data_IF_537345392619
#
_entry.id   IF_537345392619
#
_cell.length_a   1.000
_cell.length_b   1.000
_cell.length_c   1.000
_cell.angle_alpha   90.00
_cell.angle_beta   90.00
_cell.angle_gamma   90.00
#
_symmetry.space_group_name_H-M   'P 1'
#
loop_
_entity.id
_entity.type
_entity.pdbx_description
1 polymer ?
#
# COMPACT_ATOMS: atom_id res chain seq x y z
N UNK A 1 -26.27 -1.25 5.83
CA UNK A 1 -27.35 -0.33 5.84
C UNK A 1 -26.46 1.06 5.27
N UNK A 2 -24.74 1.07 5.31
CA UNK A 2 -24.25 2.73 4.90
C UNK A 2 -24.66 2.66 3.01
N UNK A 3 -23.97 1.68 2.18
CA UNK A 3 -24.27 2.19 0.89
C UNK A 3 -24.95 0.98 0.31
N UNK A 4 -25.92 -0.02 0.53
CA UNK A 4 -26.84 -1.13 0.33
C UNK A 4 -26.64 -1.55 -1.17
N UNK A 5 -24.89 -1.35 -1.27
CA UNK A 5 -24.31 -2.53 -2.23
C UNK A 5 -25.05 -4.15 -2.11
N UNK A 6 -24.80 -4.79 -3.44
CA UNK A 6 -24.82 -6.32 -3.63
C UNK A 6 -23.73 -7.25 -2.96
N UNK A 7 -23.36 -7.54 -2.12
CA UNK A 7 -22.95 -8.96 -1.99
C UNK A 7 -22.37 -9.93 -2.71
N UNK A 8 -21.40 -10.34 -3.81
CA UNK A 8 -21.70 -11.44 -4.45
C UNK A 8 -20.37 -11.87 -4.96
N UNK A 9 -20.08 -12.97 -5.50
CA UNK A 9 -18.72 -13.21 -5.82
C UNK A 9 -17.76 -12.50 -6.34
N UNK A 10 -18.51 -11.56 -7.61
CA UNK A 10 -17.38 -10.21 -7.62
C UNK A 10 -16.84 -9.37 -6.68
N UNK A 11 -17.66 -9.08 -5.55
CA UNK A 11 -17.15 -8.26 -4.64
C UNK A 11 -16.23 -9.04 -3.52
N UNK A 12 -16.12 -10.24 -3.46
CA UNK A 12 -14.84 -11.21 -2.92
C UNK A 12 -13.79 -11.48 -3.99
N UNK A 13 -14.22 -11.22 -4.83
CA UNK A 13 -12.94 -10.99 -5.83
C UNK A 13 -11.75 -9.98 -5.65
N UNK A 14 -13.15 -9.01 -5.68
CA UNK A 14 -12.19 -7.41 -5.50
C UNK A 14 -11.60 -7.42 -3.88
N UNK A 15 -12.20 -7.96 -2.86
CA UNK A 15 -11.20 -8.27 -1.93
C UNK A 15 -9.98 -9.02 -1.31
N UNK A 16 -10.14 -9.90 -2.33
CA UNK A 16 -8.59 -10.82 -2.56
C UNK A 16 -7.90 -10.27 -3.28
N UNK A 17 -8.08 -9.50 -4.61
CA UNK A 17 -7.15 -8.57 -5.19
C UNK A 17 -6.78 -7.03 -4.40
N UNK A 18 -7.92 -6.66 -3.26
CA UNK A 18 -7.22 -5.31 -2.89
C UNK A 18 -5.85 -6.19 -1.76
N UNK A 19 -6.28 -7.02 -1.20
CA UNK A 19 -4.88 -7.75 -0.18
C UNK A 19 -3.32 -7.97 -0.84
N UNK A 20 -3.59 -8.40 -2.14
CA UNK A 20 -2.66 -8.68 -3.29
C UNK A 20 -2.11 -7.24 -3.48
N UNK A 21 -2.53 -6.10 -3.46
CA UNK A 21 -2.12 -5.21 -3.93
C UNK A 21 -1.61 -4.10 -2.52
N UNK A 22 -2.28 -4.29 -1.95
CA UNK A 22 -2.08 -3.52 -0.65
C UNK A 22 -0.64 -4.10 0.18
N UNK A 23 -0.56 -5.49 -0.22
CA UNK A 23 0.43 -6.11 0.36
C UNK A 23 1.60 -6.04 -0.81
N UNK A 24 1.97 -5.63 -1.69
CA UNK A 24 2.73 -5.00 -3.01
C UNK A 24 3.42 -4.13 -2.30
N UNK A 25 2.61 -2.96 -2.17
CA UNK A 25 2.94 -1.90 -1.20
C UNK A 25 3.86 -1.78 0.01
N UNK A 26 3.61 -2.42 0.74
CA UNK A 26 3.63 -2.92 1.79
C UNK A 26 4.88 -3.14 1.79
N UNK A 27 5.52 -4.32 0.86
CA UNK A 27 6.71 -5.49 0.85
C UNK A 27 7.78 -4.03 0.39
N UNK A 28 7.47 -3.34 -0.88
CA UNK A 28 8.32 -2.52 -1.64
C UNK A 28 9.01 -1.25 -0.43
N UNK A 29 8.17 -1.18 0.13
CA UNK A 29 8.26 -0.17 1.01
C UNK A 29 9.35 -0.68 2.45
N UNK A 30 8.84 -1.74 2.73
CA UNK A 30 9.66 -2.47 3.93
C UNK A 30 11.45 -3.20 3.33
N UNK A 31 11.00 -3.37 1.82
CA UNK A 31 12.57 -3.68 1.21
C UNK A 31 13.46 -2.26 1.43
N UNK A 32 12.76 -1.46 1.12
CA UNK A 32 13.56 -0.08 0.80
C UNK A 32 14.22 0.58 2.27
N UNK A 33 13.08 0.16 3.25
CA UNK A 33 13.71 0.46 4.45
C UNK A 33 14.88 0.01 5.14
N UNK A 34 15.02 -1.93 4.72
CA UNK A 34 16.15 -3.07 4.85
C UNK A 34 17.35 -2.50 4.09
N UNK A 35 16.85 -1.80 2.85
CA UNK A 35 18.32 -1.14 2.24
C UNK A 35 19.06 -0.44 2.50
N UNK A 36 17.92 0.93 2.98
CA UNK A 36 18.83 2.03 3.18
C UNK A 36 19.04 1.61 5.25
N UNK A 37 18.49 0.86 5.77
CA UNK A 37 19.08 0.68 7.22
C UNK A 37 20.44 -0.46 6.48
N UNK A 38 20.59 -0.75 6.08
CA UNK A 38 22.26 -1.55 5.66
C UNK A 38 23.28 -0.05 5.22
N UNK A 39 22.45 0.42 4.10
CA UNK A 39 23.45 1.26 3.72
C UNK A 39 23.50 2.85 4.34
N UNK A 40 22.68 3.29 5.21
CA UNK A 40 23.36 4.06 6.19
C UNK A 40 23.28 3.76 7.36
N UNK A 41 24.17 3.38 7.86
CA UNK A 41 24.93 3.04 9.36
C UNK A 41 24.73 4.21 10.66
N UNK A 42 25.01 4.87 10.27
CA UNK A 42 25.46 6.05 11.16
C UNK A 42 24.33 7.27 11.20
N UNK A 43 23.08 7.41 10.24
CA UNK A 43 22.10 8.11 10.03
C UNK A 43 21.40 7.18 11.30
N UNK A 44 20.42 8.38 11.87
CA UNK A 44 19.31 8.18 13.12
C UNK A 44 18.15 7.12 11.98
N UNK A 45 17.40 6.29 12.83
CA UNK A 45 16.63 4.93 12.32
C UNK A 45 15.52 6.13 11.70
N UNK A 46 15.21 7.55 12.48
CA UNK A 46 13.79 8.26 11.83
C UNK A 46 14.24 9.14 10.45
N UNK A 47 15.21 9.45 10.47
CA UNK A 47 15.64 9.72 9.12
C UNK A 47 16.11 8.97 7.82
N UNK A 48 16.64 7.66 8.30
CA UNK A 48 16.41 6.36 7.56
C UNK A 48 15.01 6.32 6.86
N UNK A 49 13.98 6.22 8.06
CA UNK A 49 12.81 5.68 7.55
C UNK A 49 12.10 7.12 6.74
N UNK A 50 12.37 8.13 6.65
CA UNK A 50 12.02 9.42 6.23
C UNK A 50 12.76 9.10 4.42
N UNK A 51 13.69 8.53 4.21
CA UNK A 51 14.60 8.81 3.63
C UNK A 51 14.16 7.21 2.11
N UNK A 52 13.80 6.41 2.87
CA UNK A 52 13.03 5.24 2.62
C UNK A 52 11.66 5.57 1.68
N UNK A 53 10.66 6.25 2.79
CA UNK A 53 9.21 6.63 2.07
C UNK A 53 9.37 7.60 0.95
N UNK A 54 10.61 8.35 1.08
CA UNK A 54 10.65 9.69 0.16
C UNK A 54 10.75 8.45 -1.12
N UNK A 55 12.07 7.91 -1.24
CA UNK A 55 12.27 7.25 -2.29
C UNK A 55 11.31 6.31 -2.85
N UNK A 56 10.52 5.52 -2.44
CA UNK A 56 9.26 4.78 -2.58
C UNK A 56 7.65 5.28 -2.96
N UNK A 57 8.04 6.78 -2.69
CA UNK A 57 6.91 7.48 -2.36
C UNK A 57 6.39 7.83 -4.16
N UNK A 58 7.34 8.13 -4.75
CA UNK A 58 6.90 8.28 -5.98
C UNK A 58 6.09 6.78 -7.11
N UNK A 59 6.86 6.02 -6.62
CA UNK A 59 6.84 4.73 -7.32
C UNK A 59 4.93 4.02 -6.67
N UNK A 60 4.74 4.33 -5.24
CA UNK A 60 3.79 3.99 -4.89
C UNK A 60 2.72 5.00 -5.54
N UNK A 61 2.57 6.04 -5.47
CA UNK A 61 2.24 6.87 -5.87
C UNK A 61 1.39 6.57 -7.39
N UNK A 62 2.45 6.66 -8.14
CA UNK A 62 2.17 6.44 -9.31
C UNK A 62 1.77 5.09 -10.17
N UNK A 63 1.61 4.09 -9.49
CA UNK A 63 0.76 3.00 -9.85
C UNK A 63 -0.21 2.37 -8.77
N UNK A 64 -0.77 3.32 -7.78
CA UNK A 64 -1.87 3.40 -7.19
C UNK A 64 -2.68 4.47 -7.98
N UNK A 65 -2.19 5.76 -8.50
CA UNK A 65 -3.06 6.83 -9.57
C UNK A 65 -3.53 6.35 -11.01
N UNK A 66 -2.57 5.49 -11.15
CA UNK A 66 -2.42 5.08 -12.66
C UNK A 66 -4.04 3.83 -12.39
N UNK A 67 -3.77 2.48 -11.62
CA UNK A 67 -4.85 1.73 -11.35
C UNK A 67 -6.58 2.48 -10.95
N UNK A 68 -6.48 3.27 -10.17
CA UNK A 68 -7.23 4.44 -9.87
C UNK A 68 -7.86 5.16 -11.09
N UNK A 69 -6.92 5.51 -11.87
CA UNK A 69 -8.26 6.02 -13.50
C UNK A 69 -8.22 5.17 -14.16
N UNK A 70 -8.12 3.88 -14.11
CA UNK A 70 -8.82 2.61 -15.06
C UNK A 70 -9.68 1.87 -14.10
N UNK A 71 -9.49 2.12 -12.98
CA UNK A 71 -11.07 1.87 -12.49
C UNK A 71 -11.81 2.65 -12.36
N UNK A 72 -11.55 3.93 -12.32
CA UNK A 72 -12.73 5.00 -12.89
C UNK A 72 -13.20 5.34 -13.50
N UNK A 73 -12.48 4.40 -14.55
CA UNK A 73 -13.32 4.35 -16.45
C UNK A 73 -14.25 3.17 -15.99
N UNK A 74 -13.88 1.82 -15.04
CA UNK A 74 -14.56 1.02 -14.86
C UNK A 74 -15.86 0.69 -14.18
N UNK A 75 -15.90 2.16 -13.70
CA UNK A 75 -16.61 2.28 -12.54
C UNK A 75 -18.16 2.62 -13.32
N UNK A 76 -17.52 3.90 -14.46
CA UNK A 76 -18.39 5.25 -14.81
C UNK A 76 -18.89 4.13 -16.24
N UNK A 77 -18.43 3.12 -16.70
CA UNK A 77 -18.41 2.64 -18.38
C UNK A 77 -18.73 1.22 -17.88
N UNK A 78 -18.12 0.11 -17.03
CA UNK A 78 -18.21 -0.94 -16.85
C UNK A 78 -19.51 -1.62 -16.56
N UNK A 79 -20.80 -0.94 -16.53
CA UNK A 79 -22.39 -1.79 -16.28
C UNK A 79 -22.05 -2.42 -14.76
N UNK A 80 -23.23 -2.83 -14.35
CA UNK A 80 -23.53 -3.27 -13.03
C UNK A 80 -22.78 -4.38 -12.59
N UNK A 81 -22.45 -5.15 -13.04
CA UNK A 81 -22.30 -6.23 -12.81
C UNK A 81 -20.46 -5.76 -11.91
N UNK A 82 -19.90 -5.11 -12.78
CA UNK A 82 -18.52 -4.23 -12.32
C UNK A 82 -18.67 -3.43 -11.61
N UNK A 83 -20.04 -2.40 -11.62
CA UNK A 83 -19.59 -1.46 -10.19
C UNK A 83 -19.26 -1.75 -8.93
N UNK A 84 -19.60 -2.73 -8.57
CA UNK A 84 -19.69 -3.03 -7.45
C UNK A 84 -17.75 -3.65 -7.02
N UNK A 85 -17.43 -4.30 -8.17
CA UNK A 85 -15.93 -4.38 -8.09
C UNK A 85 -15.27 -3.42 -7.69
N UNK A 86 -16.01 -2.87 -8.49
CA UNK A 86 -14.91 -1.12 -8.89
C UNK A 86 -14.87 0.03 -7.73
N UNK A 87 -16.12 0.30 -7.39
CA UNK A 87 -15.88 0.94 -6.19
C UNK A 87 -15.50 -0.23 -5.30
N UNK A 88 -16.00 -1.00 -4.51
CA UNK A 88 -14.49 -1.88 -3.86
C UNK A 88 -12.94 -1.40 -3.97
N UNK A 89 -12.71 -1.79 -4.95
CA UNK A 89 -10.95 -1.45 -5.45
C UNK A 89 -10.52 -0.26 -5.09
N UNK A 90 -11.45 0.71 -5.92
CA UNK A 90 -11.18 2.37 -5.88
C UNK A 90 -11.03 2.45 -4.09
N UNK A 91 -11.88 2.05 -2.90
CA UNK A 91 -11.66 2.50 -1.69
C UNK A 91 -10.87 1.53 -1.27
N UNK A 92 -10.61 0.42 -1.22
CA UNK A 92 -9.35 -0.67 -1.48
C UNK A 92 -8.02 0.03 -1.26
N UNK A 93 -7.71 0.42 -2.69
CA UNK A 93 -6.82 0.94 -3.14
C UNK A 93 -6.06 2.39 -2.47
N UNK A 94 -7.30 3.13 -2.40
CA UNK A 94 -6.57 4.17 -1.56
C UNK A 94 -6.25 3.91 0.01
N UNK A 95 -7.29 3.18 0.57
CA UNK A 95 -6.61 2.87 1.99
C UNK A 95 -5.16 2.04 2.04
N UNK A 96 -5.16 1.12 1.21
CA UNK A 96 -3.73 0.39 0.77
C UNK A 96 -3.24 1.16 0.50
N UNK A 97 -2.48 1.97 -0.19
CA UNK A 97 -1.75 2.77 -0.17
C UNK A 97 -1.15 3.95 0.55
N UNK A 98 -2.28 5.30 1.37
CA UNK A 98 -2.18 5.23 2.51
C UNK A 98 -2.04 4.54 3.26
N UNK A 99 -1.88 3.44 3.66
CA UNK A 99 -1.32 2.21 5.35
C UNK A 99 -0.07 2.36 4.64
N UNK A 100 -0.23 1.54 3.66
CA UNK A 100 1.39 1.50 2.99
C UNK A 100 2.24 2.41 3.31
N UNK A 101 2.03 3.90 3.03
CA UNK A 101 3.02 4.85 3.19
C UNK A 101 3.10 5.17 4.80
N UNK A 102 2.01 5.24 5.56
CA UNK A 102 2.02 6.20 6.55
C UNK A 102 1.73 4.96 7.82
N UNK A 103 1.84 3.98 7.42
CA UNK A 103 1.41 3.15 8.84
C UNK A 103 2.57 2.17 8.70
N UNK A 104 3.80 2.18 8.08
CA UNK A 104 4.44 0.91 7.72
C UNK A 104 6.10 1.71 8.44
N UNK A 105 6.01 2.78 8.55
CA UNK A 105 7.59 3.43 9.48
C UNK A 105 7.38 4.11 10.79
N UNK A 106 5.82 4.34 11.57
CA UNK A 106 5.68 4.15 13.00
C UNK A 106 5.52 2.33 13.64
N UNK A 107 5.29 1.43 12.59
CA UNK A 107 5.12 0.37 13.17
C UNK A 107 6.62 0.09 13.28
N UNK A 108 7.75 0.24 12.66
CA UNK A 108 9.41 -0.25 12.82
C UNK A 108 9.72 0.65 13.91
N UNK A 109 9.31 1.83 14.46
CA UNK A 109 9.73 2.73 15.62
C UNK A 109 9.15 2.01 16.45
N UNK A 110 8.13 1.53 16.67
CA UNK A 110 7.45 0.57 17.71
C UNK A 110 8.31 -0.51 18.12
N UNK A 111 8.11 -1.83 16.81
CA UNK A 111 9.20 -2.47 17.13
C UNK A 111 10.97 -2.49 17.65
N UNK A 112 11.20 -0.88 17.67
CA UNK A 112 12.63 -0.74 17.88
C UNK A 112 13.82 -1.90 17.28
N UNK A 113 13.57 -1.29 15.92
CA UNK A 113 14.46 -2.49 14.92
C UNK A 113 15.79 -2.04 15.48
N UNK A 114 16.20 -3.27 16.18
CA UNK A 114 17.81 -3.68 16.64
C UNK A 114 18.56 -3.73 15.33
N UNK A 115 19.62 -2.74 15.59
CA UNK A 115 20.59 -2.75 14.56
C UNK A 115 21.51 -3.92 14.54
N UNK A 116 21.72 -4.38 15.76
CA UNK A 116 22.96 -5.46 15.89
C UNK A 116 22.43 -6.72 15.62
N UNK A 117 21.44 -7.12 14.61
CA UNK A 117 21.39 -8.30 13.95
C UNK A 117 22.17 -9.19 13.08
N UNK A 118 22.97 -7.83 12.75
CA UNK A 118 24.00 -7.80 10.86
C UNK A 118 25.56 -7.88 11.24
N UNK A 119 26.07 -8.60 12.56
CA UNK A 119 27.38 -8.60 12.87
C UNK A 119 28.05 -9.82 13.00
N UNK A 120 26.98 -10.82 12.84
CA UNK A 120 27.49 -12.47 12.60
C UNK A 120 27.91 -12.84 11.38
#
# INVERSE_FOLDING_TARGET
AVTQMEFNLSTVAAILTIVGYSMNDTVVVYDRIRENLRKYKKKEIGEVLNLSINDTLSRTILTSFTTLVALFALFTIGGPTLQGFSAAMIFGIAIGTYSSIFVAAPILMITKVNRETSDD
#
